data_IF_075314453190
#
_entry.id   IF_075314453190
#
_cell.length_a   1.000
_cell.length_b   1.000
_cell.length_c   1.000
_cell.angle_alpha   90.00
_cell.angle_beta   90.00
_cell.angle_gamma   90.00
#
_symmetry.space_group_name_H-M   'P 1'
#
loop_
_entity.id
_entity.type
_entity.pdbx_description
1 polymer ?
#
# COMPACT_ATOMS: atom_id res chain seq x y z
N UNK A 1 -19.95 -8.08 -17.35
CA UNK A 1 -19.24 -8.93 -15.97
C UNK A 1 -19.14 -7.77 -14.96
N UNK A 2 -19.55 -7.84 -14.12
CA UNK A 2 -18.87 -6.63 -13.06
C UNK A 2 -16.79 -7.02 -12.72
N UNK A 3 -16.37 -6.19 -12.69
CA UNK A 3 -14.84 -6.85 -12.44
C UNK A 3 -14.33 -7.09 -11.06
N UNK A 4 -13.70 -7.56 -11.28
CA UNK A 4 -13.01 -7.54 -9.50
C UNK A 4 -11.98 -6.20 -9.26
N UNK A 5 -12.07 -5.84 -7.98
CA UNK A 5 -11.34 -4.90 -7.35
C UNK A 5 -10.16 -5.31 -6.67
N UNK A 6 -8.94 -5.23 -8.10
CA UNK A 6 -8.05 -5.42 -7.23
C UNK A 6 -7.19 -4.27 -6.44
N UNK A 7 -6.89 -3.97 -5.04
CA UNK A 7 -6.26 -2.93 -4.01
C UNK A 7 -4.82 -2.74 -4.33
N UNK A 8 -4.40 -1.84 -4.69
CA UNK A 8 -2.46 -2.08 -4.88
C UNK A 8 -2.16 -0.91 -3.75
N UNK A 9 -1.45 -1.56 -2.56
CA UNK A 9 -0.88 -0.52 -1.72
C UNK A 9 0.55 -0.44 -2.12
N UNK A 10 0.75 1.09 -1.66
CA UNK A 10 2.31 1.30 -1.67
C UNK A 10 2.53 2.32 -0.47
N UNK A 11 3.39 2.20 -0.22
CA UNK A 11 4.06 3.48 0.99
C UNK A 11 5.55 4.44 0.25
N UNK A 12 6.07 4.04 -0.76
CA UNK A 12 7.10 4.81 -1.00
C UNK A 12 7.43 4.57 -2.71
N UNK A 13 8.39 5.48 -3.32
CA UNK A 13 8.48 5.33 -4.71
C UNK A 13 9.45 4.08 -5.00
N UNK A 14 9.93 3.26 -4.07
CA UNK A 14 10.95 2.08 -4.64
C UNK A 14 9.70 1.00 -4.71
N UNK A 15 8.40 0.93 -3.97
CA UNK A 15 7.37 0.26 -3.96
C UNK A 15 6.81 0.52 -5.61
N UNK A 16 6.35 1.52 -5.57
CA UNK A 16 5.49 1.85 -6.45
C UNK A 16 6.75 1.40 -7.34
N UNK A 17 7.62 1.93 -8.05
CA UNK A 17 8.19 1.45 -8.94
C UNK A 17 8.50 0.19 -9.30
N UNK A 18 8.47 -1.17 -8.38
CA UNK A 18 8.60 -2.47 -8.80
C UNK A 18 7.15 -2.99 -8.96
N UNK A 19 5.71 -2.24 -8.02
CA UNK A 19 4.47 -2.59 -8.58
C UNK A 19 3.70 -2.07 -9.52
N UNK A 20 4.96 -1.16 -10.16
CA UNK A 20 4.20 -0.64 -11.67
C UNK A 20 3.75 -1.33 -12.90
N UNK A 21 4.76 -2.71 -12.73
CA UNK A 21 4.29 -3.24 -14.08
C UNK A 21 3.14 -4.28 -13.46
N UNK A 22 2.67 -4.30 -12.16
CA UNK A 22 1.34 -5.56 -12.03
C UNK A 22 -0.09 -4.61 -12.15
N UNK A 23 0.19 -3.41 -12.02
CA UNK A 23 -0.71 -2.05 -11.83
C UNK A 23 -0.97 -1.85 -13.14
N UNK A 24 0.19 -1.82 -14.28
CA UNK A 24 -0.31 -1.72 -15.38
C UNK A 24 -1.26 -2.96 -15.82
N UNK A 25 -0.43 -4.03 -15.98
CA UNK A 25 -1.10 -5.48 -16.03
C UNK A 25 -2.51 -5.34 -15.72
N UNK A 26 -3.00 -5.10 -14.54
CA UNK A 26 -4.10 -5.07 -13.75
C UNK A 26 -5.10 -3.81 -14.71
N UNK A 27 -4.64 -2.76 -14.88
CA UNK A 27 -5.82 -1.71 -15.56
C UNK A 27 -5.80 -2.02 -17.43
N UNK A 28 -4.75 -3.07 -17.64
CA UNK A 28 -5.04 -3.57 -19.06
C UNK A 28 -5.86 -4.73 -19.43
N UNK A 29 -5.90 -5.64 -18.09
CA UNK A 29 -6.81 -6.43 -17.92
C UNK A 29 -8.58 -6.00 -18.03
N UNK A 30 -9.62 -7.11 -18.43
CA UNK A 30 -10.64 -6.96 -18.76
C UNK A 30 -11.47 -7.00 -17.69
N UNK A 31 -11.04 -7.78 -17.06
CA UNK A 31 -12.10 -8.32 -15.95
C UNK A 31 -11.54 -7.97 -14.48
N UNK A 32 -10.60 -6.79 -14.45
CA UNK A 32 -9.93 -5.86 -12.91
C UNK A 32 -10.06 -4.52 -13.55
N UNK A 33 -9.83 -4.20 -12.55
CA UNK A 33 -9.82 -2.80 -11.99
C UNK A 33 -9.24 -2.49 -10.62
N UNK A 34 -8.07 -1.94 -10.28
CA UNK A 34 -7.31 -1.23 -9.54
C UNK A 34 -7.81 -0.54 -8.86
N UNK A 35 -7.59 -0.12 -7.45
CA UNK A 35 -7.65 1.01 -6.19
C UNK A 35 -6.41 0.86 -6.11
N UNK A 36 -5.56 2.27 -6.16
CA UNK A 36 -4.25 2.86 -5.87
C UNK A 36 -4.26 3.02 -4.20
N UNK A 37 -3.77 2.39 -3.36
CA UNK A 37 -3.49 3.88 -2.03
C UNK A 37 -2.23 4.06 -2.08
N UNK A 38 -2.63 4.79 -1.46
CA UNK A 38 -0.94 6.09 -1.42
C UNK A 38 -0.64 6.24 -0.11
N UNK A 39 0.56 5.53 0.86
CA UNK A 39 0.57 6.13 1.78
C UNK A 39 2.12 6.50 2.16
N UNK A 40 2.93 6.99 3.57
CA UNK A 40 4.03 6.75 4.27
C UNK A 40 4.62 7.86 3.01
N UNK A 41 5.85 7.86 2.17
CA UNK A 41 6.81 8.69 2.25
C UNK A 41 6.37 9.28 0.56
N UNK A 42 5.28 8.35 -0.16
CA UNK A 42 4.16 9.48 -1.31
C UNK A 42 3.72 10.82 -0.52
N UNK A 43 3.60 11.02 0.79
CA UNK A 43 2.87 11.75 1.39
C UNK A 43 3.92 12.86 1.75
N UNK A 44 5.03 12.51 1.64
CA UNK A 44 6.25 13.64 2.83
C UNK A 44 6.89 14.38 1.32
N UNK A 45 6.81 15.47 1.41
CA UNK A 45 7.42 16.37 0.52
C UNK A 45 8.78 16.69 0.86
N UNK A 46 9.13 16.00 1.85
CA UNK A 46 10.90 15.76 2.07
C UNK A 46 11.32 14.48 1.33
N UNK A 47 10.77 14.24 0.68
CA UNK A 47 10.96 13.10 -0.27
C UNK A 47 10.43 12.89 -1.83
N UNK A 48 10.30 14.43 -2.38
CA UNK A 48 10.23 14.52 -3.41
C UNK A 48 8.36 14.64 -4.00
N UNK A 49 8.49 14.81 -4.84
CA UNK A 49 6.85 14.86 -5.28
C UNK A 49 6.51 13.31 -6.36
N UNK A 50 6.68 12.54 -5.39
CA UNK A 50 6.47 10.74 -5.78
C UNK A 50 4.52 10.79 -6.12
N UNK A 51 4.34 11.26 -5.97
CA UNK A 51 2.29 11.41 -6.29
C UNK A 51 1.99 12.08 -7.79
N UNK A 52 3.37 13.22 -8.01
CA UNK A 52 3.09 13.82 -9.41
C UNK A 52 3.68 12.57 -10.38
N UNK A 53 4.53 11.64 -9.74
CA UNK A 53 5.22 10.50 -11.04
C UNK A 53 4.18 9.83 -11.08
N UNK A 54 3.14 9.45 -10.23
CA UNK A 54 1.88 8.82 -10.23
C UNK A 54 0.89 8.94 -11.18
N UNK A 55 0.48 9.85 -11.05
CA UNK A 55 -0.16 10.83 -12.27
C UNK A 55 0.37 11.22 -13.50
N UNK A 56 1.87 11.44 -13.59
CA UNK A 56 2.20 11.50 -14.97
C UNK A 56 2.31 10.08 -15.62
N UNK A 57 2.37 8.66 -15.00
CA UNK A 57 2.46 7.43 -15.31
C UNK A 57 1.01 7.32 -15.96
N UNK A 58 0.13 8.50 -15.71
CA UNK A 58 -1.56 7.92 -16.19
C UNK A 58 -2.25 6.98 -14.77
N UNK A 59 -1.62 6.74 -14.17
CA UNK A 59 -2.83 6.15 -12.74
C UNK A 59 -3.25 7.53 -11.77
N UNK A 60 -4.75 6.85 -11.46
CA UNK A 60 -5.34 7.80 -10.56
C UNK A 60 -5.14 6.88 -9.00
N UNK A 61 -5.02 8.06 -8.48
CA UNK A 61 -5.15 7.50 -7.19
C UNK A 61 -6.18 7.55 -6.57
N UNK A 62 -6.55 5.77 -5.44
CA UNK A 62 -8.07 6.03 -4.96
C UNK A 62 -8.12 6.63 -3.39
N UNK A 63 -7.03 6.32 -2.60
CA UNK A 63 -6.46 7.23 -1.41
C UNK A 63 -5.50 7.44 -0.82
N UNK A 64 -5.09 8.11 -0.28
CA UNK A 64 -3.86 8.72 0.19
C UNK A 64 -4.31 8.86 1.78
N UNK A 65 -3.46 7.95 2.35
CA UNK A 65 -2.96 7.30 3.82
C UNK A 65 -2.68 8.17 4.41
N UNK A 66 -2.35 9.12 5.22
CA UNK A 66 -1.38 9.89 6.32
C UNK A 66 -0.65 8.88 7.24
N UNK A 67 0.06 8.28 7.42
CA UNK A 67 0.85 7.36 8.32
C UNK A 67 1.90 8.74 8.42
N UNK A 68 1.76 9.15 9.90
CA UNK A 68 2.58 9.89 10.70
C UNK A 68 4.44 9.15 11.38
N UNK A 69 5.24 9.12 11.34
CA UNK A 69 6.07 8.19 11.70
C UNK A 69 7.23 9.37 11.80
N UNK A 70 7.15 9.20 12.88
CA UNK A 70 8.35 9.98 14.15
C UNK A 70 9.55 8.67 14.45
N UNK A 71 10.27 9.61 13.86
CA UNK A 71 11.59 8.01 13.83
C UNK A 71 12.79 8.73 15.60
N UNK A 72 12.07 9.20 16.20
CA UNK A 72 12.56 9.47 17.37
C UNK A 72 12.52 8.35 18.52
N UNK A 73 11.43 7.38 18.64
CA UNK A 73 11.47 6.40 19.71
C UNK A 73 10.55 4.68 18.45
N UNK A 74 11.14 4.12 19.34
CA UNK A 74 10.45 2.97 19.01
C UNK A 74 8.77 2.72 19.80
N UNK A 75 8.51 3.78 20.96
CA UNK A 75 7.31 3.82 21.11
C UNK A 75 5.95 4.54 19.73
N UNK A 76 6.95 5.61 18.91
CA UNK A 76 6.38 5.94 17.97
C UNK A 76 6.24 4.97 16.61
N UNK A 77 7.02 4.06 16.33
CA UNK A 77 6.05 2.92 15.65
C UNK A 77 5.29 2.19 15.88
N UNK A 78 4.98 2.09 17.33
CA UNK A 78 3.84 1.39 17.64
C UNK A 78 2.61 1.55 17.34
N UNK A 79 2.56 3.46 17.40
CA UNK A 79 1.67 4.27 17.04
C UNK A 79 1.43 4.77 15.65
N UNK A 80 2.58 4.75 14.87
CA UNK A 80 2.57 4.40 13.81
C UNK A 80 1.48 3.30 12.71
N UNK A 81 2.19 2.25 13.40
CA UNK A 81 1.12 1.01 13.32
C UNK A 81 -0.02 1.01 13.25
N UNK A 82 -0.44 1.10 14.81
CA UNK A 82 -1.97 1.05 15.14
C UNK A 82 -2.82 2.60 14.18
N UNK A 83 -2.13 3.52 14.27
CA UNK A 83 -2.84 4.55 13.25
C UNK A 83 -3.20 3.85 11.92
N UNK A 84 -2.11 3.37 11.34
CA UNK A 84 -1.89 3.46 10.32
C UNK A 84 -3.14 1.83 9.79
N UNK A 85 -2.96 1.16 10.81
CA UNK A 85 -4.23 -0.32 10.47
C UNK A 85 -5.83 0.32 10.83
N UNK A 86 -5.74 1.39 11.19
CA UNK A 86 -7.41 2.18 11.33
C UNK A 86 -7.78 3.14 10.57
N UNK A 87 -6.38 3.69 10.20
CA UNK A 87 -6.68 4.65 8.84
C UNK A 87 -6.72 3.69 7.54
N UNK A 88 -5.89 2.99 7.38
CA UNK A 88 -6.03 1.69 6.17
C UNK A 88 -7.66 0.65 6.49
N UNK A 89 -8.01 0.64 7.38
CA UNK A 89 -8.97 -0.17 7.31
C UNK A 89 -10.42 0.61 7.20
N UNK A 90 -10.12 1.55 7.67
CA UNK A 90 -11.61 2.51 7.05
C UNK A 90 -11.65 2.98 5.42
N UNK A 91 -10.13 2.86 4.67
CA UNK A 91 -10.07 2.82 3.26
C UNK A 91 -10.62 1.83 2.93
N UNK A 92 -9.97 0.40 3.14
CA UNK A 92 -10.73 -0.52 2.92
C UNK A 92 -11.88 -1.31 2.81
N UNK A 93 -12.60 -0.65 3.92
CA UNK A 93 -14.07 -0.82 4.16
C UNK A 93 -14.86 -0.04 3.32
N UNK A 94 -14.83 0.90 3.03
CA UNK A 94 -14.95 1.98 2.18
C UNK A 94 -15.14 1.72 0.55
N UNK A 95 -13.70 0.74 -0.06
CA UNK A 95 -13.73 0.36 -1.51
C UNK A 95 -13.89 -1.14 -1.61
N UNK A 96 -14.26 -2.00 -0.38
CA UNK A 96 -14.18 -3.30 -0.28
C UNK A 96 -14.16 -4.07 -1.71
N UNK A 97 -12.29 -3.74 -1.58
CA UNK A 97 -11.43 -4.91 -2.39
C UNK A 97 -11.78 -6.41 -2.74
N UNK A 98 -11.78 -6.86 -3.60
CA UNK A 98 -11.77 -8.21 -3.85
C UNK A 98 -10.49 -8.54 -3.42
N UNK A 99 -8.97 -8.80 -3.70
CA UNK A 99 -8.26 -9.07 -3.35
C UNK A 99 -7.14 -7.18 -2.65
N UNK A 100 -5.97 -7.31 -2.07
CA UNK A 100 -5.25 -6.13 -1.91
C UNK A 100 -3.79 -6.82 -2.19
N UNK A 101 -2.73 -6.61 -2.81
CA UNK A 101 -1.28 -6.58 -3.34
C UNK A 101 -0.43 -5.58 -2.01
N UNK A 102 -0.06 -5.92 -1.58
CA UNK A 102 1.44 -5.81 -0.79
C UNK A 102 2.45 -5.97 -1.13
N UNK A 103 3.34 -5.12 -1.29
CA UNK A 103 5.10 -5.22 -1.32
C UNK A 103 5.83 -5.66 -0.16
N UNK A 104 6.52 -6.36 -0.40
CA UNK A 104 7.79 -6.45 1.10
C UNK A 104 7.24 -6.32 2.09
N UNK A 105 8.35 -5.63 2.79
CA UNK A 105 8.42 -5.96 4.47
C UNK A 105 8.47 -4.45 5.36
N UNK A 106 7.82 -3.86 4.71
CA UNK A 106 7.46 -1.93 5.43
C UNK A 106 6.67 -2.27 6.24
N UNK A 107 6.58 -1.23 7.76
CA UNK A 107 5.51 -1.37 8.54
C UNK A 107 4.04 -1.28 8.00
N UNK A 108 4.12 0.34 6.82
CA UNK A 108 2.75 0.40 6.47
C UNK A 108 2.66 -0.62 5.69
N UNK A 109 3.23 -1.17 4.82
CA UNK A 109 2.32 -2.70 4.39
C UNK A 109 2.34 -3.60 5.75
N UNK A 110 2.61 -3.69 6.39
CA UNK A 110 2.50 -4.67 7.86
C UNK A 110 0.48 -3.94 8.19
N UNK A 111 0.61 -3.22 8.25
CA UNK A 111 -0.54 -2.46 8.72
C UNK A 111 -1.80 -2.68 7.93
N UNK A 112 -1.25 -2.72 6.43
CA UNK A 112 -2.61 -3.23 5.66
C UNK A 112 -3.12 -3.79 5.41
N UNK A 113 -1.73 -5.19 5.68
CA UNK A 113 -1.77 -6.76 5.91
C UNK A 113 -3.36 -7.11 6.86
N UNK A 114 -2.72 -6.45 7.73
CA UNK A 114 -3.26 -6.57 9.47
C UNK A 114 -5.13 -6.27 9.42
N UNK A 115 -5.22 -4.72 8.74
CA UNK A 115 -6.32 -4.46 8.09
C UNK A 115 -7.35 -5.21 7.48
N UNK A 116 -6.81 -5.64 6.11
CA UNK A 116 -7.08 -6.78 4.96
C UNK A 116 -7.68 -7.73 5.55
N UNK A 117 -6.78 -8.30 6.65
CA UNK A 117 -6.88 -9.95 7.32
C UNK A 117 -8.51 -9.65 8.35
N UNK A 118 -8.32 -8.60 8.71
CA UNK A 118 -9.75 -8.68 9.66
C UNK A 118 -10.71 -8.51 8.95
N UNK A 119 -11.09 -7.61 7.63
CA UNK A 119 -11.81 -7.36 6.91
C UNK A 119 -12.24 -8.53 6.08
N UNK A 120 -11.46 -9.62 6.36
CA UNK A 120 -11.82 -10.89 5.32
C UNK A 120 -11.29 -10.87 3.74
N UNK A 121 -10.68 -9.22 3.34
CA UNK A 121 -10.11 -8.96 2.21
C UNK A 121 -8.60 -10.14 2.26
N UNK A 122 -8.38 -11.09 0.76
CA UNK A 122 -7.53 -11.93 0.50
C UNK A 122 -6.34 -10.66 0.25
N UNK A 123 -5.45 -11.12 0.76
CA UNK A 123 -3.16 -10.23 0.31
C UNK A 123 -3.06 -11.44 -0.39
N UNK A 124 -2.61 -10.41 -1.32
CA UNK A 124 -1.45 -11.06 -2.14
C UNK A 124 -0.01 -10.34 -1.94
N UNK A 125 0.51 -11.56 -1.36
CA UNK A 125 2.25 -10.45 -1.21
C UNK A 125 3.44 -11.04 -1.81
N UNK A 126 3.76 -9.70 -2.17
CA UNK A 126 4.76 -9.53 -3.60
C UNK A 126 6.37 -9.46 -2.38
N UNK A 127 7.21 -10.60 -3.15
CA UNK A 127 7.92 -10.89 -2.24
C UNK A 127 7.95 -10.88 -0.25
N UNK A 128 7.26 -11.74 -0.08
CA UNK A 128 6.47 -11.89 1.09
C UNK A 128 7.77 -13.80 1.42
N UNK A 129 8.02 -13.99 2.27
CA UNK A 129 8.75 -15.15 2.84
C UNK A 129 10.32 -15.01 2.77
N UNK A 130 11.00 -13.82 2.22
CA UNK A 130 12.32 -14.15 2.06
C UNK A 130 13.10 -14.00 3.03
N UNK A 131 14.02 -14.50 3.89
CA UNK A 131 15.26 -13.82 4.95
C UNK A 131 16.21 -13.31 4.68
N UNK A 132 16.06 -12.07 5.31
CA UNK A 132 17.07 -11.49 5.06
C UNK A 132 18.03 -11.03 6.03
N UNK A 133 19.22 -11.56 5.43
CA UNK A 133 20.48 -11.84 6.18
C UNK A 133 21.26 -10.20 6.21
N UNK A 134 21.25 -10.01 7.33
CA UNK A 134 22.08 -8.92 7.93
C UNK A 134 21.66 -7.28 7.99
N UNK A 135 19.63 -7.72 7.67
CA UNK A 135 18.74 -6.85 7.74
C UNK A 135 18.46 -6.39 9.34
N UNK A 136 18.20 -5.45 9.60
CA UNK A 136 17.62 -4.72 11.01
C UNK A 136 15.78 -4.67 10.99
N UNK A 137 15.50 -6.20 11.67
CA UNK A 137 14.10 -5.95 11.84
C UNK A 137 13.51 -4.64 12.46
#
# INVERSE_FOLDING_TARGET
MKKRIIAIFTGNRAEYGLQFPILKAIDNHPELEYRLIVSGAHLDKNFGNTLDEITKDGFHISAEVKIEMDASSLEANVQAIGTGILSIGKVLNKIKPDMIVVYADRFEGFSAVIAATQLNIPTAHVEGGDLTEGGAL
#
